data_IF_982762637103
#
_entry.id   IF_982762637103
#
_cell.length_a   1.000
_cell.length_b   1.000
_cell.length_c   1.000
_cell.angle_alpha   90.00
_cell.angle_beta   90.00
_cell.angle_gamma   90.00
#
_symmetry.space_group_name_H-M   'P 1'
#
loop_
_entity.id
_entity.type
_entity.pdbx_description
1 polymer ?
#
# COMPACT_ATOMS: atom_id res chain seq x y z
N UNK A 1 65.26 23.41 58.97
CA UNK A 1 66.70 22.95 58.56
C UNK A 1 66.40 21.75 57.49
N UNK A 2 66.93 22.25 56.53
CA UNK A 2 66.46 21.91 55.10
C UNK A 2 68.28 20.62 55.11
N UNK A 3 67.63 19.41 54.48
CA UNK A 3 68.28 18.63 53.33
C UNK A 3 67.36 17.96 52.40
N UNK A 4 67.15 17.76 51.36
CA UNK A 4 67.59 17.76 49.93
C UNK A 4 67.44 15.55 50.10
N UNK A 5 66.71 15.88 48.37
CA UNK A 5 66.89 15.24 47.70
C UNK A 5 66.37 13.80 47.82
N UNK A 6 64.92 13.09 46.94
CA UNK A 6 65.61 12.34 45.65
C UNK A 6 64.10 12.28 45.28
N UNK A 7 63.90 12.99 43.99
CA UNK A 7 63.02 12.66 42.78
C UNK A 7 63.29 11.13 42.06
N UNK A 8 62.16 10.10 42.43
CA UNK A 8 61.75 9.15 41.29
C UNK A 8 60.76 9.16 40.48
N UNK A 9 61.08 9.54 38.97
CA UNK A 9 60.40 9.48 38.40
C UNK A 9 59.34 8.07 37.98
N UNK A 10 58.29 7.86 38.56
CA UNK A 10 57.84 6.14 37.93
C UNK A 10 56.35 7.10 37.22
N UNK A 11 56.45 6.23 35.97
CA UNK A 11 56.00 5.96 34.83
C UNK A 11 55.60 4.81 35.18
N UNK A 12 53.61 5.39 35.09
CA UNK A 12 52.91 4.28 35.30
C UNK A 12 51.78 4.37 34.42
N UNK A 13 52.32 3.35 33.52
CA UNK A 13 51.26 3.02 32.44
C UNK A 13 50.24 2.86 32.42
N UNK A 14 49.32 3.40 32.70
CA UNK A 14 47.90 2.86 33.21
C UNK A 14 47.42 2.13 31.65
N UNK A 15 47.54 1.01 31.38
CA UNK A 15 47.15 0.00 30.95
C UNK A 15 45.34 0.29 30.91
N UNK A 16 44.91 1.18 30.85
CA UNK A 16 43.38 0.61 30.82
C UNK A 16 43.02 -0.67 29.98
N UNK A 17 42.62 -2.01 30.60
CA UNK A 17 41.84 -2.61 30.38
C UNK A 17 40.72 -1.87 30.38
N UNK A 18 40.51 -1.90 29.31
CA UNK A 18 39.01 -2.26 28.85
C UNK A 18 38.60 -3.57 28.58
N UNK A 19 38.05 -4.05 29.47
CA UNK A 19 37.42 -5.39 29.21
C UNK A 19 36.72 -5.02 28.15
N UNK A 20 36.98 -5.26 26.84
CA UNK A 20 36.11 -5.82 25.99
C UNK A 20 35.16 -6.72 26.49
N UNK A 21 34.18 -6.67 27.21
CA UNK A 21 32.70 -7.07 27.38
C UNK A 21 32.34 -7.92 25.97
N UNK A 22 33.15 -8.86 25.58
CA UNK A 22 32.94 -9.68 24.52
C UNK A 22 31.06 -10.00 24.71
N UNK A 23 30.34 -8.97 23.77
CA UNK A 23 29.03 -9.90 23.38
C UNK A 23 29.20 -11.07 22.76
N UNK A 24 29.39 -11.72 24.06
CA UNK A 24 28.46 -13.35 23.77
C UNK A 24 27.31 -12.63 22.78
N UNK A 25 27.32 -13.36 21.52
CA UNK A 25 25.59 -13.66 20.91
C UNK A 25 25.93 -14.74 21.62
N UNK A 26 24.97 -14.81 23.04
CA UNK A 26 24.31 -15.64 23.34
C UNK A 26 23.65 -16.51 22.39
N UNK A 27 23.93 -17.46 21.94
CA UNK A 27 22.97 -18.43 21.29
C UNK A 27 21.91 -18.79 22.37
N UNK A 28 20.73 -17.64 22.40
CA UNK A 28 19.59 -17.66 23.46
C UNK A 28 19.12 -19.19 22.55
N UNK A 29 19.26 -20.42 23.11
CA UNK A 29 18.72 -22.05 22.08
C UNK A 29 17.24 -22.02 22.85
N UNK A 30 17.21 -21.26 23.74
CA UNK A 30 15.32 -21.38 24.31
C UNK A 30 14.59 -20.44 23.72
N UNK A 31 13.78 -21.11 22.31
CA UNK A 31 13.01 -20.60 21.73
C UNK A 31 11.89 -20.76 21.87
N UNK A 32 10.67 -20.00 21.76
CA UNK A 32 9.17 -20.53 21.67
C UNK A 32 8.34 -20.87 23.66
N UNK A 33 8.82 -20.14 24.22
CA UNK A 33 8.67 -19.71 25.74
C UNK A 33 7.43 -19.55 26.00
N UNK A 34 6.51 -20.06 27.07
CA UNK A 34 5.90 -19.65 27.87
C UNK A 34 5.61 -19.57 29.23
N UNK A 35 5.10 -18.10 29.72
CA UNK A 35 4.53 -18.40 31.32
C UNK A 35 4.18 -19.20 31.92
N UNK A 36 3.54 -18.73 33.18
CA UNK A 36 3.04 -19.58 33.71
C UNK A 36 1.25 -19.63 33.71
N UNK A 37 1.17 -18.75 32.51
CA UNK A 37 -0.78 -18.30 32.02
C UNK A 37 -0.90 -19.01 30.48
N UNK A 38 0.34 -19.91 30.37
CA UNK A 38 0.71 -19.77 28.72
C UNK A 38 0.76 -18.88 27.69
N UNK A 39 1.31 -17.62 28.34
CA UNK A 39 1.22 -16.45 27.19
C UNK A 39 2.67 -16.62 26.69
N UNK A 40 3.19 -16.24 25.21
CA UNK A 40 4.00 -16.42 24.55
C UNK A 40 5.21 -15.41 25.38
N UNK A 41 6.34 -15.78 25.30
CA UNK A 41 7.26 -14.94 26.16
C UNK A 41 8.53 -15.06 24.96
N UNK A 42 9.40 -13.80 25.28
CA UNK A 42 10.56 -14.23 24.52
C UNK A 42 11.13 -14.17 22.77
N UNK A 43 11.74 -14.40 22.47
CA UNK A 43 12.49 -14.78 21.21
C UNK A 43 11.56 -16.82 20.49
N UNK A 44 10.73 -16.28 19.76
CA UNK A 44 9.74 -17.39 18.60
C UNK A 44 10.19 -17.59 17.58
N UNK A 45 10.65 -19.11 17.06
CA UNK A 45 10.70 -19.20 15.63
C UNK A 45 9.90 -20.34 15.23
N UNK A 46 9.66 -20.50 14.09
CA UNK A 46 8.85 -21.50 13.84
C UNK A 46 9.38 -21.83 12.38
N UNK A 47 9.48 -23.50 11.91
CA UNK A 47 10.26 -23.64 10.74
C UNK A 47 8.95 -24.51 10.37
N UNK A 48 9.18 -24.26 8.94
CA UNK A 48 8.26 -25.20 7.48
C UNK A 48 8.79 -26.37 7.95
N UNK A 49 7.76 -27.81 7.30
CA UNK A 49 8.30 -28.50 7.11
C UNK A 49 9.46 -29.28 6.58
N UNK A 50 9.81 -28.12 5.06
CA UNK A 50 11.05 -28.71 4.49
C UNK A 50 12.33 -27.97 5.76
N UNK A 51 12.13 -27.56 6.61
CA UNK A 51 13.47 -27.19 7.93
C UNK A 51 13.41 -25.79 7.56
N UNK A 52 13.21 -25.14 6.42
CA UNK A 52 13.64 -23.94 6.51
C UNK A 52 12.60 -22.80 7.73
N UNK A 53 13.13 -21.35 7.96
CA UNK A 53 12.32 -20.28 8.97
C UNK A 53 11.57 -20.16 8.41
N UNK A 54 9.72 -19.97 8.81
CA UNK A 54 8.58 -19.22 8.56
C UNK A 54 8.63 -18.53 8.99
N UNK A 55 8.93 -18.53 10.38
CA UNK A 55 9.19 -16.95 11.28
C UNK A 55 10.09 -17.10 12.47
N UNK A 56 10.10 -15.31 12.53
CA UNK A 56 11.09 -15.36 13.73
C UNK A 56 10.36 -14.13 14.37
N UNK A 57 10.72 -13.75 15.90
CA UNK A 57 10.55 -12.51 16.33
C UNK A 57 10.42 -12.83 18.09
N UNK A 58 9.83 -11.67 18.40
CA UNK A 58 10.04 -11.26 20.03
C UNK A 58 8.35 -11.38 20.42
N UNK A 59 8.31 -11.90 21.33
CA UNK A 59 6.78 -11.73 22.02
C UNK A 59 6.73 -11.23 23.49
N UNK A 60 6.27 -10.31 23.78
CA UNK A 60 5.94 -10.69 25.14
C UNK A 60 4.19 -10.30 25.32
N UNK A 61 4.29 -10.83 26.57
CA UNK A 61 2.32 -11.55 26.96
C UNK A 61 1.67 -11.99 25.80
N UNK A 62 2.02 -12.48 24.63
CA UNK A 62 1.25 -12.58 23.41
C UNK A 62 1.58 -11.78 22.24
N UNK A 63 1.77 -10.60 22.94
CA UNK A 63 2.07 -9.71 21.51
C UNK A 63 3.47 -9.49 21.35
N UNK A 64 3.71 -9.18 19.80
CA UNK A 64 4.41 -9.25 19.05
C UNK A 64 5.33 -8.13 19.48
N UNK A 65 7.01 -7.86 19.75
CA UNK A 65 7.58 -7.00 19.72
C UNK A 65 8.91 -6.90 18.87
N UNK A 66 9.02 -5.35 18.82
CA UNK A 66 10.18 -4.97 17.89
C UNK A 66 10.21 -5.84 16.54
N UNK A 67 11.52 -6.01 15.65
CA UNK A 67 11.28 -6.54 14.85
C UNK A 67 10.53 -8.31 14.61
N UNK A 68 9.61 -8.40 13.94
CA UNK A 68 9.05 -9.60 13.67
C UNK A 68 9.63 -10.00 12.17
N UNK A 69 10.04 -10.95 11.57
CA UNK A 69 10.65 -11.30 10.47
C UNK A 69 9.74 -12.64 10.14
N UNK A 70 9.21 -12.64 8.91
CA UNK A 70 8.45 -14.34 8.13
C UNK A 70 9.66 -14.04 6.90
N UNK A 71 9.53 -15.37 6.60
CA UNK A 71 10.08 -15.88 5.19
C UNK A 71 8.99 -16.19 4.19
N UNK A 72 9.56 -16.64 2.98
CA UNK A 72 8.62 -17.51 1.89
C UNK A 72 9.30 -18.68 2.17
N UNK A 73 8.85 -20.18 1.78
CA UNK A 73 9.00 -21.51 1.68
C UNK A 73 10.27 -21.67 0.96
N UNK A 74 10.69 -21.03 0.12
CA UNK A 74 12.40 -20.82 -0.38
C UNK A 74 13.20 -20.35 0.80
N UNK A 75 13.02 -19.32 1.61
CA UNK A 75 14.01 -19.28 2.48
C UNK A 75 13.62 -17.60 2.57
N UNK A 76 13.89 -17.10 1.46
CA UNK A 76 14.07 -15.54 1.59
C UNK A 76 13.10 -14.88 2.10
N UNK A 77 13.22 -13.43 2.75
CA UNK A 77 12.54 -13.00 3.26
C UNK A 77 10.69 -12.69 2.70
N UNK A 78 10.24 -12.61 3.55
CA UNK A 78 8.88 -12.27 3.08
C UNK A 78 8.37 -10.97 3.24
N UNK A 79 8.54 -10.63 4.66
CA UNK A 79 7.89 -9.58 5.61
C UNK A 79 8.82 -9.00 6.74
N UNK A 80 9.22 -7.83 7.03
CA UNK A 80 9.59 -7.42 8.52
C UNK A 80 8.50 -6.51 8.73
N UNK A 81 7.98 -6.68 9.95
CA UNK A 81 6.89 -6.41 10.91
C UNK A 81 8.32 -5.27 11.87
N UNK A 82 8.42 -4.25 11.95
CA UNK A 82 9.02 -3.34 13.41
C UNK A 82 7.42 -2.83 13.87
N UNK A 83 7.39 -3.94 15.02
CA UNK A 83 5.65 -3.49 15.88
C UNK A 83 6.48 -2.66 17.15
N UNK A 84 5.80 -1.76 17.62
CA UNK A 84 6.04 -0.65 18.58
C UNK A 84 6.08 -1.77 19.60
N UNK A 85 5.89 -0.48 21.24
CA UNK A 85 5.99 -1.25 22.59
C UNK A 85 4.69 -1.98 22.84
N UNK A 86 3.37 -1.70 22.78
CA UNK A 86 2.52 -2.22 22.81
C UNK A 86 2.19 -3.64 21.97
N UNK A 87 2.39 -3.39 20.79
CA UNK A 87 2.27 -4.46 19.71
C UNK A 87 0.98 -4.42 19.14
N UNK A 88 0.50 -3.02 19.27
CA UNK A 88 -0.85 -2.99 18.94
C UNK A 88 -0.36 -1.98 17.00
N UNK A 89 0.81 -1.61 17.09
CA UNK A 89 1.14 -1.17 15.49
C UNK A 89 2.51 -1.86 15.11
N UNK A 90 2.50 -2.48 13.83
CA UNK A 90 4.04 -1.77 13.25
C UNK A 90 4.12 -1.14 11.76
N UNK A 91 5.04 -0.95 11.82
CA UNK A 91 5.68 -0.54 10.71
C UNK A 91 6.08 -1.53 9.28
N UNK A 92 5.42 -1.93 8.41
CA UNK A 92 5.52 -3.30 7.24
C UNK A 92 6.69 -3.23 6.01
N UNK A 93 7.08 -3.93 5.89
CA UNK A 93 7.53 -4.04 4.80
C UNK A 93 7.50 -5.59 4.43
N UNK A 94 6.80 -5.79 2.96
CA UNK A 94 6.89 -6.93 2.17
C UNK A 94 7.49 -7.09 1.27
N UNK A 95 7.93 -8.12 0.60
CA UNK A 95 8.84 -8.47 -0.11
C UNK A 95 8.10 -9.68 -1.18
N UNK A 96 8.63 -9.38 -2.29
CA UNK A 96 8.61 -10.81 -3.11
C UNK A 96 9.72 -12.03 -2.53
N UNK A 97 9.66 -12.81 -3.90
CA UNK A 97 10.13 -14.22 -3.38
C UNK A 97 12.11 -13.75 -4.28
N UNK A 98 12.02 -12.88 -4.97
CA UNK A 98 13.12 -12.63 -5.04
C UNK A 98 14.15 -11.55 -4.55
N UNK A 99 13.68 -11.20 -3.36
CA UNK A 99 13.84 -10.40 -2.02
C UNK A 99 13.25 -8.67 -2.90
N UNK A 100 12.69 -8.23 -3.78
CA UNK A 100 12.55 -6.80 -4.00
C UNK A 100 11.38 -5.98 -3.45
N UNK A 101 11.13 -5.40 -3.01
CA UNK A 101 10.08 -4.79 -2.53
C UNK A 101 9.01 -4.88 -2.80
N UNK A 102 8.10 -5.38 -2.28
CA UNK A 102 6.50 -5.20 -2.96
C UNK A 102 5.47 -4.48 -2.42
N UNK A 103 6.05 -4.14 -0.93
CA UNK A 103 4.69 -3.01 -0.39
C UNK A 103 5.38 -2.59 1.05
N UNK A 104 5.23 -1.32 0.89
CA UNK A 104 5.17 -0.92 2.63
C UNK A 104 4.26 -0.01 3.22
N UNK A 105 3.67 -0.31 4.61
CA UNK A 105 2.86 1.11 4.81
C UNK A 105 2.89 0.41 6.63
N UNK A 106 1.43 0.98 7.47
CA UNK A 106 1.07 0.44 8.56
C UNK A 106 0.50 -0.39 8.70
N UNK A 107 0.24 -0.68 9.93
CA UNK A 107 -1.20 -1.79 10.59
C UNK A 107 -0.94 -1.43 11.77
N UNK A 108 -2.63 -1.04 11.81
CA UNK A 108 -3.04 -0.47 13.29
C UNK A 108 -3.82 -1.65 13.97
N UNK A 109 -3.75 -2.17 15.01
CA UNK A 109 -4.80 -3.69 15.56
C UNK A 109 -4.86 -4.51 14.40
N UNK A 110 -3.51 -4.77 13.63
CA UNK A 110 -3.62 -5.80 12.63
C UNK A 110 -4.67 -5.54 11.48
N UNK A 111 -4.75 -4.27 11.00
CA UNK A 111 -5.60 -3.42 10.05
C UNK A 111 -4.91 -2.59 9.28
N UNK A 112 -4.85 -3.31 8.05
CA UNK A 112 -4.24 -1.40 7.23
C UNK A 112 -4.54 -0.47 7.69
N UNK A 113 -3.10 0.71 7.54
CA UNK A 113 -3.72 2.03 8.16
C UNK A 113 -2.78 2.89 7.49
N UNK A 114 -3.34 4.31 7.46
CA UNK A 114 -2.27 5.18 6.59
C UNK A 114 -2.31 4.98 5.42
N UNK A 115 -1.24 5.48 4.52
CA UNK A 115 -0.84 5.13 3.28
C UNK A 115 -0.02 3.72 2.84
N UNK A 116 -0.21 2.83 2.30
CA UNK A 116 0.63 2.16 1.42
C UNK A 116 0.29 2.28 0.57
N UNK A 117 2.01 1.64 -0.15
CA UNK A 117 2.67 1.82 -1.62
C UNK A 117 2.87 0.54 -2.31
N UNK A 118 3.04 0.31 -2.58
CA UNK A 118 3.06 -1.26 -3.40
C UNK A 118 4.22 -0.73 -4.73
N UNK A 119 4.52 -1.76 -5.06
CA UNK A 119 6.05 -1.69 -5.96
C UNK A 119 5.75 -2.93 -6.48
N UNK A 120 6.29 -3.05 -8.20
CA UNK A 120 6.64 -4.00 -9.53
C UNK A 120 7.42 -4.77 -8.51
N UNK A 121 8.14 -5.66 -9.17
CA UNK A 121 9.52 -6.44 -8.90
C UNK A 121 10.93 -5.58 -9.35
N UNK A 122 10.87 -4.72 -10.26
CA UNK A 122 11.64 -3.70 -10.54
C UNK A 122 12.07 -2.43 -9.86
N UNK A 123 10.90 -2.44 -8.66
CA UNK A 123 11.30 -1.18 -7.75
C UNK A 123 10.37 -0.16 -8.12
N UNK A 124 9.44 -0.19 -8.93
CA UNK A 124 8.68 0.93 -9.31
C UNK A 124 7.49 1.20 -8.56
N UNK A 125 7.14 2.48 -8.32
CA UNK A 125 5.52 2.59 -7.52
C UNK A 125 4.59 2.35 -8.61
N UNK A 126 3.95 1.03 -8.23
CA UNK A 126 2.76 1.01 -9.10
C UNK A 126 1.54 2.10 -8.64
N UNK A 127 0.76 1.61 -7.32
CA UNK A 127 0.05 2.65 -7.06
C UNK A 127 0.19 2.75 -5.22
N UNK A 128 -0.28 3.84 -4.68
CA UNK A 128 -0.57 3.99 -3.27
C UNK A 128 -2.05 3.99 -2.73
N UNK A 129 -1.96 3.32 -1.96
CA UNK A 129 -3.53 3.92 -1.44
C UNK A 129 -4.09 4.18 0.56
N UNK A 130 -4.85 5.04 0.61
CA UNK A 130 -5.09 5.59 1.97
C UNK A 130 -5.97 4.42 2.95
N UNK A 131 -5.79 4.03 4.09
CA UNK A 131 -6.31 3.48 4.73
C UNK A 131 -6.83 3.96 6.18
N UNK A 132 -7.81 3.72 6.81
CA UNK A 132 -8.35 4.09 8.11
C UNK A 132 -9.43 2.95 8.72
N UNK A 133 -8.50 2.21 10.18
CA UNK A 133 -9.03 0.99 10.37
C UNK A 133 -9.63 0.48 9.60
N UNK A 134 -8.32 -0.12 8.55
CA UNK A 134 -8.64 -1.53 7.66
C UNK A 134 -9.74 -1.26 6.49
N UNK A 135 -10.47 -0.09 6.30
CA UNK A 135 -10.70 0.52 5.26
C UNK A 135 -9.99 1.36 4.30
N UNK A 136 -9.91 1.61 2.87
CA UNK A 136 -10.15 2.45 2.28
C UNK A 136 -10.76 3.98 2.31
N UNK A 137 -10.13 4.77 2.95
CA UNK A 137 -9.91 6.09 3.56
C UNK A 137 -8.62 6.74 3.25
N UNK A 138 -9.03 8.09 2.16
CA UNK A 138 -7.85 9.12 1.58
C UNK A 138 -7.91 8.71 0.16
N UNK A 139 -6.57 9.33 -0.12
CA UNK A 139 -6.11 9.27 -1.73
C UNK A 139 -5.81 7.79 -1.96
N UNK A 140 -6.18 7.19 -2.78
CA UNK A 140 -5.64 6.26 -4.20
C UNK A 140 -5.00 7.08 -5.30
N UNK A 141 -4.26 6.42 -5.45
CA UNK A 141 -3.03 6.76 -6.90
C UNK A 141 -2.49 5.79 -7.25
N UNK A 142 -2.20 5.74 -8.92
CA UNK A 142 -1.70 4.78 -9.84
C UNK A 142 -0.90 5.39 -10.41
N UNK A 143 0.41 4.67 -10.93
CA UNK A 143 1.28 5.44 -11.84
C UNK A 143 1.82 4.29 -12.91
N UNK A 144 2.31 5.31 -13.73
CA UNK A 144 2.55 4.92 -15.28
C UNK A 144 3.73 4.40 -15.04
N UNK A 145 4.70 3.82 -15.87
CA UNK A 145 6.17 3.71 -15.62
C UNK A 145 7.27 4.38 -15.77
N UNK A 146 6.90 5.79 -15.95
CA UNK A 146 7.61 6.47 -15.66
C UNK A 146 7.33 7.68 -14.34
N UNK A 147 6.61 6.82 -13.92
CA UNK A 147 6.24 7.34 -12.47
C UNK A 147 5.38 8.61 -12.11
N UNK A 148 4.61 8.78 -13.78
CA UNK A 148 3.54 9.94 -13.96
C UNK A 148 2.34 9.35 -13.34
N UNK A 149 1.23 10.35 -12.62
CA UNK A 149 0.00 9.70 -12.19
C UNK A 149 -0.69 9.78 -13.34
N UNK A 150 -0.77 7.96 -13.47
CA UNK A 150 -2.14 7.26 -14.28
C UNK A 150 -3.71 7.77 -13.65
N UNK A 151 -3.93 7.66 -12.60
CA UNK A 151 -5.44 7.80 -11.69
C UNK A 151 -5.13 8.33 -10.73
N UNK A 152 -5.88 8.91 -10.31
CA UNK A 152 -6.48 9.51 -8.61
C UNK A 152 -7.97 8.90 -8.57
N UNK A 153 -7.76 8.48 -6.95
CA UNK A 153 -9.83 8.57 -6.73
C UNK A 153 -9.56 8.47 -5.46
N UNK A 154 -10.57 9.49 -4.92
CA UNK A 154 -10.48 9.95 -3.56
C UNK A 154 -11.78 8.49 -2.61
N UNK A 155 -11.51 8.32 -1.51
CA UNK A 155 -12.05 7.26 -0.86
C UNK A 155 -12.74 7.92 0.71
N UNK A 156 -13.82 6.92 0.98
CA UNK A 156 -14.27 7.39 2.25
C UNK A 156 -14.76 6.41 2.89
N UNK A 157 -14.42 5.90 4.36
CA UNK A 157 -15.15 4.70 4.72
C UNK A 157 -15.33 3.70 3.55
N UNK A 158 -14.44 3.32 2.80
CA UNK A 158 -14.81 1.86 1.72
C UNK A 158 -15.34 2.38 0.93
N UNK A 159 -15.80 3.75 0.12
CA UNK A 159 -16.27 4.27 -0.37
C UNK A 159 -15.42 5.27 -1.69
N UNK A 160 -15.91 5.37 -3.16
CA UNK A 160 -15.59 6.26 -3.34
C UNK A 160 -16.38 7.25 -2.97
N UNK A 161 -15.65 8.76 -3.08
CA UNK A 161 -16.17 9.46 -2.79
C UNK A 161 -15.56 11.26 -3.01
N UNK A 162 -15.83 11.81 -3.83
CA UNK A 162 -15.15 13.19 -4.16
C UNK A 162 -14.95 12.31 -6.11
N UNK A 163 -13.92 12.95 -6.27
CA UNK A 163 -13.32 13.07 -7.95
C UNK A 163 -12.39 11.61 -7.67
N UNK A 164 -12.81 11.30 -9.13
CA UNK A 164 -12.13 9.98 -10.11
C UNK A 164 -11.47 10.81 -11.22
N UNK A 165 -9.81 11.01 -11.52
CA UNK A 165 -9.67 11.07 -12.17
C UNK A 165 -8.41 10.30 -13.02
N UNK A 166 -8.74 9.99 -14.14
CA UNK A 166 -7.45 9.84 -14.93
C UNK A 166 -7.07 10.39 -15.60
N UNK A 167 -5.43 10.15 -16.23
CA UNK A 167 -4.45 11.70 -16.71
C UNK A 167 -3.86 10.57 -17.85
N UNK A 168 -3.40 11.60 -18.69
CA UNK A 168 -2.54 10.76 -20.28
C UNK A 168 -1.35 10.52 -19.45
N UNK A 169 -0.15 10.12 -20.32
CA UNK A 169 1.24 10.60 -19.91
C UNK A 169 2.01 11.76 -19.63
N UNK A 170 1.45 12.66 -20.49
CA UNK A 170 1.81 14.20 -20.36
C UNK A 170 1.24 14.44 -19.15
N UNK A 171 0.28 14.27 -18.34
CA UNK A 171 -0.57 14.68 -17.22
C UNK A 171 -1.46 15.34 -17.24
N UNK A 172 -2.11 16.25 -18.87
CA UNK A 172 -3.52 15.89 -18.94
C UNK A 172 -4.17 15.26 -18.22
N UNK A 173 -5.33 15.74 -18.57
CA UNK A 173 -6.56 15.18 -18.23
C UNK A 173 -6.93 13.97 -19.09
N UNK A 174 -7.50 12.62 -18.53
CA UNK A 174 -7.92 11.85 -19.61
C UNK A 174 -9.63 11.48 -19.35
N UNK A 175 -9.82 11.41 -17.75
CA UNK A 175 -11.48 11.40 -17.55
C UNK A 175 -11.04 11.87 -16.57
N UNK A 176 -12.61 12.02 -15.75
CA UNK A 176 -12.99 13.21 -14.86
C UNK A 176 -14.42 12.28 -14.35
N UNK A 177 -14.83 11.84 -12.89
CA UNK A 177 -16.15 11.51 -12.82
C UNK A 177 -16.16 11.36 -10.92
N UNK A 178 -17.56 12.40 -10.84
CA UNK A 178 -17.41 12.82 -9.35
C UNK A 178 -18.54 11.50 -9.08
N UNK A 179 -18.31 11.20 -7.66
CA UNK A 179 -18.81 10.44 -6.62
C UNK A 179 -19.15 10.78 -5.46
N UNK A 180 -20.72 10.39 -5.09
CA UNK A 180 -20.79 10.54 -3.56
C UNK A 180 -21.01 9.46 -3.02
N UNK A 181 -20.10 8.76 -1.67
CA UNK A 181 -20.29 7.47 -1.02
C UNK A 181 -20.48 6.39 -1.98
N UNK A 182 -19.70 6.36 -3.26
CA UNK A 182 -19.84 4.94 -4.29
C UNK A 182 -20.71 5.13 -5.49
N UNK A 183 -21.35 6.31 -5.14
CA UNK A 183 -22.34 6.52 -6.12
C UNK A 183 -21.87 7.53 -7.03
N UNK A 184 -22.28 7.63 -8.65
CA UNK A 184 -21.70 8.86 -9.68
C UNK A 184 -22.74 10.07 -9.02
N UNK A 185 -22.29 11.17 -8.69
CA UNK A 185 -22.46 12.04 -8.67
C UNK A 185 -22.72 13.44 -9.24
N UNK A 186 -23.00 14.28 -9.98
CA UNK A 186 -22.36 15.20 -10.80
C UNK A 186 -21.84 15.22 -12.11
N UNK A 187 -21.20 15.96 -12.90
CA UNK A 187 -20.38 16.34 -13.59
C UNK A 187 -19.45 14.61 -14.16
N UNK A 188 -19.13 14.04 -15.45
CA UNK A 188 -18.41 13.80 -16.09
C UNK A 188 -17.62 13.92 -17.47
N UNK A 189 -16.39 14.31 -17.58
CA UNK A 189 -15.66 14.49 -18.46
C UNK A 189 -14.52 13.69 -19.12
N UNK A 190 -14.78 13.42 -20.36
CA UNK A 190 -13.55 12.38 -21.06
C UNK A 190 -13.17 13.73 -21.85
N UNK A 191 -11.97 13.24 -22.39
CA UNK A 191 -11.22 13.87 -23.11
C UNK A 191 -10.26 13.85 -24.27
N UNK A 192 -9.82 13.97 -25.20
CA UNK A 192 -8.72 13.41 -25.94
C UNK A 192 -7.46 13.85 -25.38
N UNK A 193 -6.45 13.42 -26.08
CA UNK A 193 -5.01 13.56 -25.93
C UNK A 193 -4.76 14.95 -26.30
N UNK A 194 -5.02 15.78 -26.78
CA UNK A 194 -4.86 17.34 -26.87
C UNK A 194 -5.50 18.40 -25.73
N UNK A 195 -6.34 17.65 -24.73
CA UNK A 195 -7.35 18.55 -24.25
C UNK A 195 -8.67 19.14 -24.75
N UNK A 196 -8.90 18.87 -25.83
CA UNK A 196 -10.58 18.94 -25.91
C UNK A 196 -11.75 17.83 -25.50
N UNK A 197 -12.55 18.48 -24.95
CA UNK A 197 -13.65 17.43 -24.54
C UNK A 197 -13.98 16.60 -25.78
N UNK A 198 -14.16 15.50 -25.70
CA UNK A 198 -14.53 14.40 -26.06
C UNK A 198 -16.02 13.80 -25.57
N UNK A 199 -16.31 13.90 -24.17
CA UNK A 199 -17.79 13.30 -23.72
C UNK A 199 -17.65 14.38 -22.74
N UNK A 200 -18.73 15.07 -22.64
CA UNK A 200 -19.48 15.56 -21.41
C UNK A 200 -20.66 15.37 -20.95
N UNK A 201 -21.10 15.11 -20.02
CA UNK A 201 -23.04 15.11 -18.72
C UNK A 201 -22.60 15.06 -17.58
N UNK A 202 -23.37 14.15 -17.01
CA UNK A 202 -23.78 14.33 -15.75
C UNK A 202 -24.32 13.00 -14.86
N UNK A 203 -24.07 12.69 -13.97
CA UNK A 203 -25.03 11.88 -13.28
C UNK A 203 -25.77 12.33 -11.98
N UNK A 204 -26.74 11.37 -11.97
CA UNK A 204 -27.21 11.69 -10.20
C UNK A 204 -28.01 10.45 -10.19
N UNK A 205 -27.40 9.84 -8.89
CA UNK A 205 -28.10 9.25 -7.99
C UNK A 205 -27.15 7.55 -9.23
N UNK A 206 -26.30 7.86 -9.47
CA UNK A 206 -25.59 7.01 -10.45
C UNK A 206 -26.04 6.61 -11.84
N UNK A 207 -27.26 7.43 -12.49
CA UNK A 207 -27.74 7.17 -13.77
C UNK A 207 -27.91 8.46 -14.05
N UNK A 208 -27.45 8.40 -15.37
CA UNK A 208 -27.10 9.34 -16.42
C UNK A 208 -28.40 10.33 -16.36
N UNK A 209 -28.08 11.48 -16.45
CA UNK A 209 -29.00 12.46 -16.43
C UNK A 209 -28.58 13.53 -16.95
N UNK A 210 -29.57 14.55 -17.77
CA UNK A 210 -29.70 15.69 -18.36
C UNK A 210 -28.86 15.60 -19.68
N UNK A 211 -28.60 16.54 -20.14
CA UNK A 211 -27.91 16.69 -21.88
C UNK A 211 -25.74 16.15 -21.28
N UNK A 212 -26.09 15.03 -22.69
CA UNK A 212 -24.90 13.88 -22.66
C UNK A 212 -24.27 15.00 -24.38
N UNK A 213 -23.18 15.45 -24.20
CA UNK A 213 -22.83 15.28 -25.46
C UNK A 213 -21.31 14.95 -25.47
N UNK A 214 -21.26 14.81 -26.99
CA UNK A 214 -19.85 13.84 -27.65
C UNK A 214 -19.82 14.69 -28.70
N UNK A 215 -18.49 15.35 -28.99
CA UNK A 215 -17.55 15.74 -29.95
C UNK A 215 -16.41 14.71 -30.57
N UNK A 216 -16.15 15.48 -31.84
CA UNK A 216 -15.10 14.75 -32.61
C UNK A 216 -13.56 15.49 -31.84
N UNK A 217 -12.75 14.96 -32.68
CA UNK A 217 -11.34 15.10 -32.29
C UNK A 217 -11.09 16.95 -32.64
N UNK A 218 -11.56 17.44 -33.37
CA UNK A 218 -11.96 19.09 -33.46
C UNK A 218 -12.51 20.11 -33.01
N UNK A 219 -13.25 19.32 -31.93
CA UNK A 219 -14.36 19.47 -31.15
C UNK A 219 -15.52 19.96 -31.68
N UNK A 220 -16.03 19.16 -32.61
CA UNK A 220 -17.31 20.13 -33.10
C UNK A 220 -18.39 18.60 -32.51
N UNK A 221 -19.03 19.22 -32.23
CA UNK A 221 -20.32 18.58 -31.76
C UNK A 221 -20.91 17.59 -32.81
N UNK A 222 -20.56 16.11 -32.76
CA UNK A 222 -21.43 15.10 -33.35
C UNK A 222 -22.42 14.28 -32.91
N UNK A 223 -23.00 14.50 -31.51
CA UNK A 223 -23.82 14.14 -30.91
C UNK A 223 -24.56 14.73 -28.99
N UNK A 224 -25.87 14.51 -29.13
CA UNK A 224 -26.56 15.22 -28.25
C UNK A 224 -27.31 14.43 -27.87
N UNK A 225 -27.52 13.69 -26.42
CA UNK A 225 -28.54 13.52 -26.02
C UNK A 225 -29.44 13.82 -24.68
N UNK A 226 -30.28 13.94 -24.60
CA UNK A 226 -30.90 13.85 -23.28
C UNK A 226 -31.06 12.98 -22.19
N UNK A 227 -30.89 12.55 -21.27
CA UNK A 227 -30.86 11.84 -20.24
C UNK A 227 -32.13 12.27 -19.13
N UNK A 228 -32.96 11.34 -19.13
CA UNK A 228 -33.96 11.74 -17.85
C UNK A 228 -33.93 9.82 -16.67
N UNK A 229 -33.69 10.22 -15.84
CA UNK A 229 -33.40 8.96 -15.05
C UNK A 229 -32.56 7.65 -15.70
N UNK A 230 -31.37 7.93 -16.51
CA UNK A 230 -30.88 6.98 -16.93
C UNK A 230 -31.21 6.63 -18.33
N UNK A 231 -33.13 7.05 -19.15
CA UNK A 231 -33.02 6.48 -20.19
C UNK A 231 -33.00 7.75 -21.24
N UNK A 232 -32.74 7.40 -21.89
CA UNK A 232 -31.95 8.18 -23.16
C UNK A 232 -33.49 8.66 -24.41
N UNK A 233 -33.76 9.60 -24.63
CA UNK A 233 -34.78 9.89 -25.55
C UNK A 233 -34.60 9.87 -26.43
N UNK A 234 -33.36 9.66 -27.36
CA UNK A 234 -33.02 9.77 -28.58
C UNK A 234 -31.84 8.63 -28.49
N UNK A 235 -31.45 7.66 -29.39
CA UNK A 235 -30.20 6.64 -29.31
C UNK A 235 -29.89 6.45 -30.65
N UNK A 236 -28.43 6.59 -30.96
CA UNK A 236 -27.41 6.50 -31.69
C UNK A 236 -26.51 5.59 -31.66
N UNK A 237 -26.21 4.90 -32.46
CA UNK A 237 -24.82 4.01 -32.35
C UNK A 237 -23.40 4.41 -31.54
N UNK A 238 -22.97 5.96 -32.24
CA UNK A 238 -21.94 6.22 -31.48
C UNK A 238 -21.83 6.58 -30.65
N UNK A 239 -23.38 6.67 -29.71
CA UNK A 239 -23.34 7.38 -27.81
C UNK A 239 -23.46 5.62 -27.09
N UNK A 240 -23.85 4.57 -28.10
CA UNK A 240 -23.31 3.34 -27.17
C UNK A 240 -21.86 2.95 -26.84
N UNK A 241 -21.12 2.87 -28.05
CA UNK A 241 -19.66 2.43 -28.05
C UNK A 241 -19.02 3.44 -26.45
N UNK A 242 -19.85 5.05 -26.32
CA UNK A 242 -19.04 5.71 -25.55
C UNK A 242 -19.65 5.66 -24.09
N UNK A 243 -20.61 4.90 -24.01
CA UNK A 243 -21.55 4.88 -22.74
C UNK A 243 -20.67 3.30 -22.21
N UNK A 244 -20.74 2.42 -23.05
CA UNK A 244 -19.72 0.83 -22.78
C UNK A 244 -18.35 1.37 -22.32
N UNK A 245 -17.41 1.96 -23.19
CA UNK A 245 -16.20 2.46 -22.89
C UNK A 245 -16.35 3.60 -21.28
N UNK A 246 -17.30 4.11 -21.35
CA UNK A 246 -17.33 5.11 -19.37
C UNK A 246 -17.48 3.56 -18.15
N UNK A 247 -18.52 2.98 -18.88
CA UNK A 247 -18.64 2.19 -17.72
C UNK A 247 -17.50 1.12 -17.50
N UNK A 248 -16.98 0.79 -18.81
CA UNK A 248 -15.30 0.09 -18.92
C UNK A 248 -14.53 0.83 -17.70
N UNK A 249 -14.47 1.94 -18.06
CA UNK A 249 -13.68 2.66 -17.21
C UNK A 249 -13.54 2.66 -15.93
N UNK A 250 -15.00 3.28 -15.45
CA UNK A 250 -15.83 3.25 -14.29
C UNK A 250 -15.15 1.70 -13.66
N UNK A 251 -15.47 0.99 -14.28
CA UNK A 251 -15.29 -0.58 -13.51
C UNK A 251 -14.38 -1.49 -13.03
N UNK A 252 -13.10 -0.17 -13.90
CA UNK A 252 -11.38 -1.01 -13.56
C UNK A 252 -10.97 0.01 -12.97
N UNK A 253 -12.05 1.32 -12.43
CA UNK A 253 -11.12 2.38 -11.42
C UNK A 253 -10.90 1.93 -10.38
N UNK A 254 -9.71 1.94 -9.79
CA UNK A 254 -9.32 1.00 -8.28
C UNK A 254 -9.02 -0.16 -8.41
N UNK A 255 -9.36 -0.98 -9.58
CA UNK A 255 -9.11 -2.68 -9.59
C UNK A 255 -7.74 -2.79 -9.78
N UNK A 256 -6.87 -2.43 -9.35
CA UNK A 256 -5.34 -2.86 -10.04
C UNK A 256 -5.68 -4.71 -8.79
N UNK A 257 -5.32 -5.72 -9.12
CA UNK A 257 -5.24 -6.70 -8.41
C UNK A 257 -4.40 -6.42 -7.57
N UNK A 258 -4.24 -6.45 -6.29
CA UNK A 258 -3.19 -6.29 -5.05
C UNK A 258 -2.89 -7.86 -5.45
N UNK A 259 -1.35 -8.08 -5.23
CA UNK A 259 -0.78 -8.89 -5.27
C UNK A 259 -1.76 -9.27 -3.72
N UNK A 260 -2.28 -10.51 -3.67
CA UNK A 260 -3.31 -10.19 -2.68
C UNK A 260 -2.84 -10.94 -1.33
N UNK A 261 -2.57 -10.15 -0.14
CA UNK A 261 -2.15 -10.96 0.95
C UNK A 261 -2.25 -12.77 1.31
N UNK A 262 -3.81 -12.74 0.43
CA UNK A 262 -4.38 -13.99 0.87
C UNK A 262 -3.95 -14.81 -0.23
N UNK A 263 -2.96 -14.44 -1.49
CA UNK A 263 -1.97 -15.17 -2.75
C UNK A 263 -1.02 -15.12 -2.11
N UNK A 264 -0.14 -14.40 -1.04
CA UNK A 264 1.04 -14.55 -0.07
C UNK A 264 0.89 -15.57 0.80
N UNK A 265 -0.77 -16.06 1.26
CA UNK A 265 -0.86 -17.07 2.80
C UNK A 265 -1.17 -18.00 1.74
N UNK A 266 -1.84 -18.37 0.81
CA UNK A 266 -2.32 -19.56 -0.28
C UNK A 266 -1.10 -19.94 -0.82
N UNK A 267 -0.42 -19.92 -1.54
CA UNK A 267 0.98 -20.54 -1.63
C UNK A 267 1.87 -21.81 -0.27
N UNK A 268 1.10 -22.21 0.70
CA UNK A 268 1.24 -22.86 1.56
C UNK A 268 -0.20 -23.63 2.00
N UNK A 269 -0.90 -23.86 1.53
CA UNK A 269 -2.07 -24.90 0.97
C UNK A 269 -2.46 -25.47 0.35
N UNK A 270 -1.77 -26.90 -0.05
CA UNK A 270 -2.17 -27.89 -0.94
C UNK A 270 -2.33 -28.58 0.27
N UNK A 271 -3.57 -29.62 0.13
CA UNK A 271 -3.82 -30.77 1.51
C UNK A 271 -4.81 -29.75 2.49
#
# INVERSE_FOLDING_TARGET
>A
MNLIRLIILLLILSIASTSQSSNSFQNDTIFNQKDKNNLKQGFWKKVYPNGKIAYQGFFKDDKPRGIFKRYHEVGTIKAILLYNNDGTSSKAKLFYTNGSLAAEGLFYNNQKDSIWKYYSPAHRLVFEESFKKGLKDGLFKSYYEDGTVYESINWKDGKMHGDLIQYYEDGSYKTFVKFISGIQQGAVKVYYFDGKVRVEGSYKDGLKNGVWKIYDPDGKLTGEIKYINGYAENNNKLIEKESELLQQIISKAGTIPEPTVEDFLRQSGGY
#
